data_IF_864738544427
#
_entry.id   IF_864738544427
#
_cell.length_a   1.000
_cell.length_b   1.000
_cell.length_c   1.000
_cell.angle_alpha   90.00
_cell.angle_beta   90.00
_cell.angle_gamma   90.00
#
_symmetry.space_group_name_H-M   'P 1'
#
loop_
_entity.id
_entity.type
_entity.pdbx_description
1 polymer ?
#
# COMPACT_ATOMS: atom_id res chain seq x y z
N UNK A 1 17.99 10.90 13.33
CA UNK A 1 17.62 10.42 11.56
C UNK A 1 16.74 9.81 11.12
N UNK A 2 15.98 10.52 10.53
CA UNK A 2 14.63 9.63 9.85
C UNK A 2 13.53 10.72 9.67
N UNK A 3 13.77 12.20 9.06
CA UNK A 3 12.54 13.31 8.88
C UNK A 3 12.40 13.17 7.69
N UNK A 4 13.38 12.37 6.98
CA UNK A 4 12.95 12.48 5.68
C UNK A 4 13.64 10.91 4.98
N UNK A 5 12.58 10.03 3.72
CA UNK A 5 12.29 9.18 3.35
C UNK A 5 13.83 8.98 2.40
N UNK A 6 13.61 10.08 1.52
CA UNK A 6 14.74 9.82 0.35
C UNK A 6 15.37 11.58 0.00
N UNK A 7 16.39 12.05 -0.90
CA UNK A 7 16.55 13.18 -1.12
C UNK A 7 17.14 12.97 -2.38
N UNK A 8 16.70 14.35 -3.34
CA UNK A 8 16.73 14.23 -4.60
C UNK A 8 17.39 15.55 -5.21
N UNK A 9 18.21 15.59 -6.26
CA UNK A 9 18.41 17.14 -6.42
C UNK A 9 17.21 18.22 -6.73
N UNK A 10 17.03 19.32 -6.76
CA UNK A 10 15.51 20.51 -7.02
C UNK A 10 14.86 20.11 -8.85
N UNK A 11 15.91 19.50 -9.31
CA UNK A 11 15.30 19.22 -10.91
C UNK A 11 14.46 18.19 -11.26
N UNK A 12 14.67 17.04 -10.29
CA UNK A 12 14.35 15.95 -10.54
C UNK A 12 13.06 15.36 -9.25
N UNK A 13 12.71 16.31 -8.44
CA UNK A 13 12.09 16.46 -6.82
C UNK A 13 10.45 16.27 -7.56
N UNK A 14 10.16 16.82 -8.85
CA UNK A 14 8.63 16.49 -8.96
C UNK A 14 8.91 14.93 -9.39
N UNK A 15 9.72 14.28 -10.27
CA UNK A 15 9.64 13.11 -11.20
C UNK A 15 9.62 12.11 -10.16
N UNK A 16 10.61 12.08 -9.20
CA UNK A 16 10.92 11.10 -8.11
C UNK A 16 9.93 10.92 -6.85
N UNK A 17 9.26 12.22 -6.27
CA UNK A 17 7.93 12.29 -5.84
C UNK A 17 6.73 11.68 -6.81
N UNK A 18 6.53 11.99 -8.01
CA UNK A 18 5.38 11.06 -9.08
C UNK A 18 5.64 9.65 -8.60
N UNK A 19 6.59 9.47 -9.24
CA UNK A 19 7.29 7.64 -9.28
C UNK A 19 6.76 7.16 -7.70
N UNK A 20 7.12 7.73 -6.73
CA UNK A 20 6.81 7.12 -5.46
C UNK A 20 4.79 6.96 -5.24
N UNK A 21 4.58 8.26 -5.37
CA UNK A 21 2.77 7.81 -5.28
C UNK A 21 2.28 7.32 -6.71
N UNK A 22 2.90 6.51 -7.56
CA UNK A 22 2.45 5.79 -8.76
C UNK A 22 2.59 4.39 -8.06
N UNK A 23 3.77 4.26 -7.39
CA UNK A 23 4.33 2.56 -7.02
C UNK A 23 3.52 2.35 -5.93
N UNK A 24 2.93 3.42 -5.42
CA UNK A 24 1.81 3.28 -3.75
C UNK A 24 0.23 2.84 -4.83
N UNK A 25 0.25 3.60 -5.65
CA UNK A 25 -1.30 3.60 -6.51
C UNK A 25 -1.11 2.56 -7.12
N UNK A 26 -0.35 1.29 -7.35
CA UNK A 26 -0.06 0.27 -8.19
C UNK A 26 -1.33 -0.58 -7.07
N UNK A 27 -1.22 -0.30 -6.12
CA UNK A 27 -1.84 -1.20 -4.73
C UNK A 27 -3.35 -0.45 -4.66
N UNK A 28 -4.16 -1.82 -4.40
CA UNK A 28 -5.47 -0.77 -3.28
C UNK A 28 -4.99 0.00 -2.20
N UNK A 29 -5.84 1.36 -2.77
CA UNK A 29 -6.22 2.42 -1.78
C UNK A 29 -6.11 1.74 -0.36
N UNK A 30 -7.33 1.31 -0.38
CA UNK A 30 -8.16 0.73 0.88
C UNK A 30 -7.19 -0.25 1.62
N UNK A 31 -6.31 -0.58 0.77
CA UNK A 31 -5.43 -2.53 1.89
C UNK A 31 -4.56 -1.22 1.86
N UNK A 32 -3.92 -0.20 1.74
CA UNK A 32 -3.00 0.95 1.89
C UNK A 32 -2.78 1.52 3.43
N UNK A 33 -4.40 2.18 3.21
CA UNK A 33 -5.10 2.90 4.26
C UNK A 33 -4.54 2.11 5.35
N UNK A 34 -5.21 0.79 5.11
CA UNK A 34 -5.58 -0.06 6.59
C UNK A 34 -4.21 -0.35 6.88
N UNK A 35 -2.98 -0.72 6.56
CA UNK A 35 -2.10 -1.11 6.65
C UNK A 35 -1.12 0.09 7.37
N UNK A 36 -1.76 1.34 6.97
CA UNK A 36 -0.93 2.30 7.31
C UNK A 36 -1.73 2.95 8.78
N UNK A 37 -2.68 2.56 8.82
CA UNK A 37 -3.58 2.90 10.13
C UNK A 37 -2.85 2.04 11.37
N UNK A 38 -2.80 0.20 10.91
CA UNK A 38 -2.30 -0.51 11.97
C UNK A 38 -1.06 -0.34 11.82
N UNK A 39 -0.05 -0.05 11.36
CA UNK A 39 1.25 0.58 11.56
C UNK A 39 1.43 1.61 12.79
N UNK A 40 0.67 2.80 12.80
CA UNK A 40 1.00 3.51 13.97
C UNK A 40 -0.15 2.79 14.79
N UNK A 41 -1.22 2.44 14.62
CA UNK A 41 -1.53 2.00 16.55
C UNK A 41 -0.83 0.90 17.05
N UNK A 42 -0.19 -0.17 16.39
CA UNK A 42 0.52 -0.87 17.01
C UNK A 42 2.07 -0.25 17.50
N UNK A 43 2.44 0.77 17.26
CA UNK A 43 3.96 1.61 17.83
C UNK A 43 3.70 1.67 19.18
N UNK A 44 2.34 1.91 19.85
CA UNK A 44 2.64 1.81 21.33
C UNK A 44 2.82 0.78 22.17
N UNK A 45 2.17 -0.50 21.76
CA UNK A 45 1.82 -1.61 22.13
C UNK A 45 3.00 -2.10 22.36
N UNK A 46 3.44 -2.96 23.20
CA UNK A 46 3.90 -3.98 23.31
C UNK A 46 3.96 -5.65 22.28
N UNK A 47 5.16 -6.25 22.40
CA UNK A 47 5.38 -7.01 21.22
C UNK A 47 4.41 -7.97 21.08
N UNK A 48 3.87 -8.50 21.76
CA UNK A 48 2.77 -9.87 21.69
C UNK A 48 1.28 -9.09 21.91
N UNK A 49 1.15 -7.88 22.45
CA UNK A 49 -0.42 -7.31 21.80
C UNK A 49 -0.30 -6.53 20.76
N UNK A 50 0.97 -6.30 19.73
CA UNK A 50 1.20 -5.77 18.44
C UNK A 50 0.96 -6.89 17.61
N UNK A 51 2.00 -8.17 17.78
CA UNK A 51 1.23 -9.06 17.02
C UNK A 51 -0.07 -9.46 16.52
N UNK A 52 -0.96 -9.64 18.24
CA UNK A 52 -1.98 -10.45 18.14
C UNK A 52 -3.19 -8.91 17.31
N UNK A 53 -2.54 -8.10 17.76
CA UNK A 53 -3.37 -6.92 16.78
C UNK A 53 -3.03 -6.82 15.32
N UNK A 54 -1.88 -7.03 14.95
CA UNK A 54 -1.47 -7.26 13.79
C UNK A 54 -2.15 -8.59 12.84
N UNK A 55 -2.39 -9.38 14.00
CA UNK A 55 -2.86 -11.33 12.81
C UNK A 55 -4.62 -10.92 13.12
N UNK A 56 -4.87 -10.03 13.73
CA UNK A 56 -6.26 -9.98 13.39
C UNK A 56 -6.70 -8.88 13.00
N UNK A 57 -5.99 -7.86 12.50
CA UNK A 57 -6.01 -6.79 10.95
C UNK A 57 -6.35 -7.47 9.71
N UNK A 58 -5.14 -8.40 9.27
CA UNK A 58 -4.70 -9.07 8.38
C UNK A 58 -5.72 -10.17 8.48
N UNK A 59 -6.41 -10.64 9.47
CA UNK A 59 -7.26 -12.20 9.01
C UNK A 59 -8.82 -11.22 8.64
N UNK A 60 -8.93 -9.88 9.17
CA UNK A 60 -10.05 -9.51 8.75
C UNK A 60 -9.81 -8.69 6.98
N UNK A 61 -8.35 -8.14 7.07
CA UNK A 61 -8.03 -7.84 5.95
C UNK A 61 -8.57 -8.50 4.62
N UNK A 62 -7.94 -9.82 4.51
CA UNK A 62 -7.95 -10.96 3.57
C UNK A 62 -9.28 -11.24 3.16
N UNK A 63 -10.28 -10.64 3.97
CA UNK A 63 -11.76 -10.86 3.59
C UNK A 63 -12.79 -9.64 3.06
N UNK A 64 -11.73 -8.92 3.19
CA UNK A 64 -12.03 -7.90 1.85
C UNK A 64 -12.22 -7.75 0.66
N UNK A 65 -13.67 -7.60 -0.21
CA UNK A 65 -13.31 -7.67 -1.80
C UNK A 65 -12.05 -7.34 -2.39
N UNK A 66 -11.40 -5.65 -1.98
CA UNK A 66 -9.75 -5.72 -2.29
C UNK A 66 -8.86 -6.40 -2.39
N UNK A 67 -8.97 -6.77 -0.82
CA UNK A 67 -7.81 -7.94 -0.78
C UNK A 67 -8.38 -9.67 -1.70
N UNK A 68 -9.16 -10.01 -1.81
CA UNK A 68 -9.76 -10.88 -2.16
C UNK A 68 -9.63 -10.99 -4.11
N UNK A 69 -9.64 -9.78 -4.57
CA UNK A 69 -9.71 -9.99 -5.79
C UNK A 69 -7.84 -9.71 -5.76
N UNK A 70 -7.23 -9.02 -5.27
CA UNK A 70 -5.65 -8.81 -5.61
C UNK A 70 -4.87 -10.17 -5.32
N UNK A 71 -5.36 -11.33 -4.31
CA UNK A 71 -4.95 -12.46 -4.00
C UNK A 71 -5.24 -13.25 -5.63
N UNK A 72 -6.58 -13.06 -5.77
CA UNK A 72 -7.01 -13.75 -7.09
C UNK A 72 -6.30 -12.83 -8.21
N UNK A 73 -5.76 -12.11 -8.73
CA UNK A 73 -5.36 -11.48 -9.79
C UNK A 73 -3.85 -11.99 -9.90
N UNK A 74 -3.09 -12.12 -8.31
CA UNK A 74 -2.23 -12.78 -8.33
C UNK A 74 -1.76 -14.09 -8.82
N UNK A 75 -2.70 -15.28 -8.38
CA UNK A 75 -2.55 -16.59 -8.56
C UNK A 75 -2.85 -16.72 -10.16
N UNK A 76 -3.86 -15.74 -10.84
CA UNK A 76 -4.20 -15.65 -12.08
C UNK A 76 -3.10 -15.25 -12.96
N UNK A 77 -1.96 -14.82 -12.22
CA UNK A 77 -0.76 -13.89 -12.96
C UNK A 77 -1.14 -12.33 -14.00
N UNK A 78 -2.41 -12.32 -13.26
CA UNK A 78 -2.85 -10.85 -14.27
C UNK A 78 -2.82 -9.37 -12.71
N UNK A 79 -2.61 -8.41 -13.87
CA UNK A 79 -2.61 -7.11 -13.06
C UNK A 79 -4.20 -6.76 -12.53
N UNK A 80 -4.24 -6.72 -10.90
CA UNK A 80 -5.71 -6.31 -10.08
C UNK A 80 -6.65 -5.16 -10.86
N UNK A 81 -7.50 -5.81 -11.12
CA UNK A 81 -8.42 -4.33 -11.30
C UNK A 81 -8.95 -3.65 -10.01
N UNK A 82 -8.36 -2.59 -9.24
CA UNK A 82 -8.88 -2.33 -8.27
C UNK A 82 -10.35 -1.24 -8.38
N UNK A 83 -11.15 -1.28 -7.27
CA UNK A 83 -12.51 -0.26 -7.41
C UNK A 83 -12.50 0.72 -6.52
N UNK A 84 -11.63 1.26 -6.78
CA UNK A 84 -10.84 2.47 -5.60
C UNK A 84 -10.64 3.84 -6.64
N UNK A 85 -11.22 3.74 -7.64
CA UNK A 85 -11.68 5.22 -8.61
C UNK A 85 -9.96 5.95 -8.96
N UNK A 86 -8.67 4.87 -8.89
CA UNK A 86 -7.50 5.36 -9.55
C UNK A 86 -7.92 4.99 -11.07
N UNK A 87 -7.81 5.82 -12.04
CA UNK A 87 -7.49 5.49 -13.52
C UNK A 87 -5.56 4.78 -13.20
N UNK A 88 -5.40 3.74 -13.74
CA UNK A 88 -3.79 3.35 -13.61
C UNK A 88 -3.68 2.94 -15.26
N UNK A 89 -4.26 3.37 -16.56
CA UNK A 89 -4.55 3.21 -17.80
C UNK A 89 -2.78 3.90 -18.18
N UNK A 90 -1.95 4.44 -17.78
CA UNK A 90 -0.65 5.19 -18.32
C UNK A 90 0.43 4.78 -17.33
N UNK A 91 0.30 4.21 -16.61
CA UNK A 91 1.48 4.02 -15.80
C UNK A 91 2.66 2.84 -16.06
N UNK A 92 2.77 1.92 -17.36
CA UNK A 92 3.41 0.84 -17.63
C UNK A 92 3.97 1.21 -18.99
N UNK A 93 4.25 2.42 -19.70
CA UNK A 93 5.01 2.76 -20.66
C UNK A 93 5.73 3.94 -20.96
N UNK A 94 6.94 4.27 -19.82
CA UNK A 94 7.73 4.96 -21.16
C UNK A 94 9.27 4.49 -20.19
#
# INVERSE_FOLDING_TARGET
MGLVNAVAPLEKLDQVTRELAHHIARHSLEVVALGKKMFYEQWPLDDWKALTYATEVIVRNSKLPETVRGIQAFLDKKEPHWQDGIHREEAFTS
#
